data_IF_450641064761
#
_entry.id   IF_450641064761
#
_cell.length_a   1.000
_cell.length_b   1.000
_cell.length_c   1.000
_cell.angle_alpha   90.00
_cell.angle_beta   90.00
_cell.angle_gamma   90.00
#
_symmetry.space_group_name_H-M   'P 1'
#
loop_
_entity.id
_entity.type
_entity.pdbx_description
1 polymer ?
#
# COMPACT_ATOMS: atom_id res chain seq x y z
N UNK A 1 -70.34 34.54 -35.83
CA UNK A 1 -69.82 34.26 -34.75
C UNK A 1 -70.24 32.96 -34.79
N UNK A 2 -68.98 31.81 -35.44
CA UNK A 2 -68.69 30.57 -34.65
C UNK A 2 -67.49 30.72 -33.69
N UNK A 3 -67.72 30.20 -32.16
CA UNK A 3 -66.58 30.26 -31.94
C UNK A 3 -65.86 28.22 -31.37
N UNK A 4 -64.44 28.18 -31.94
CA UNK A 4 -64.20 27.54 -32.41
C UNK A 4 -62.88 27.00 -30.69
N UNK A 5 -63.90 26.05 -29.62
CA UNK A 5 -63.38 25.66 -28.40
C UNK A 5 -61.74 24.37 -29.01
N UNK A 6 -60.54 25.28 -28.89
CA UNK A 6 -59.74 24.01 -28.60
C UNK A 6 -59.48 24.05 -27.33
N UNK A 7 -59.36 23.00 -27.22
CA UNK A 7 -59.10 22.13 -26.50
C UNK A 7 -57.70 21.82 -26.30
N UNK A 8 -56.89 22.31 -24.60
CA UNK A 8 -55.27 22.45 -25.06
C UNK A 8 -54.90 20.73 -24.29
N UNK A 9 -53.84 20.43 -24.47
CA UNK A 9 -52.84 18.61 -24.57
C UNK A 9 -52.82 18.77 -23.04
N UNK A 10 -53.04 19.12 -22.17
CA UNK A 10 -52.99 19.11 -20.70
C UNK A 10 -52.76 17.51 -20.52
N UNK A 11 -53.18 16.75 -20.71
CA UNK A 11 -53.35 15.08 -20.54
C UNK A 11 -52.06 14.25 -21.45
N UNK A 12 -51.91 14.64 -22.08
CA UNK A 12 -50.60 14.55 -22.70
C UNK A 12 -49.30 14.57 -21.71
N UNK A 13 -49.20 15.85 -21.17
CA UNK A 13 -47.97 16.49 -20.36
C UNK A 13 -47.75 15.30 -19.12
N UNK A 14 -48.90 15.18 -18.75
CA UNK A 14 -49.34 14.28 -17.15
C UNK A 14 -48.81 13.16 -17.41
N UNK A 15 -49.34 12.58 -19.11
CA UNK A 15 -49.07 11.26 -19.23
C UNK A 15 -47.51 10.96 -19.11
N UNK A 16 -46.59 11.57 -20.14
CA UNK A 16 -45.45 11.80 -20.07
C UNK A 16 -44.37 12.38 -18.92
N UNK A 17 -44.98 13.06 -17.85
CA UNK A 17 -44.54 12.80 -16.95
C UNK A 17 -44.43 11.47 -15.59
N UNK A 18 -45.48 11.35 -16.04
CA UNK A 18 -45.70 9.86 -14.94
C UNK A 18 -44.79 9.03 -15.70
N UNK A 19 -44.50 8.82 -17.30
CA UNK A 19 -43.76 7.53 -17.69
C UNK A 19 -42.37 8.23 -17.50
N UNK A 20 -42.02 9.52 -17.57
CA UNK A 20 -40.18 9.96 -16.87
C UNK A 20 -40.30 9.21 -15.60
N UNK A 21 -40.95 8.96 -14.46
CA UNK A 21 -41.36 9.66 -12.69
C UNK A 21 -41.16 7.53 -12.82
N UNK A 22 -42.19 6.83 -13.86
CA UNK A 22 -41.85 5.33 -13.42
C UNK A 22 -40.58 5.06 -13.86
N UNK A 23 -39.82 5.60 -15.01
CA UNK A 23 -38.69 5.25 -15.93
C UNK A 23 -38.06 5.25 -14.91
N UNK A 24 -37.70 6.29 -14.31
CA UNK A 24 -36.59 6.81 -13.10
C UNK A 24 -36.54 6.01 -11.85
N UNK A 25 -37.62 5.49 -11.64
CA UNK A 25 -38.13 5.26 -10.53
C UNK A 25 -37.19 3.08 -10.56
N UNK A 26 -37.79 2.82 -11.83
CA UNK A 26 -37.27 1.63 -12.09
C UNK A 26 -36.03 1.51 -12.70
N UNK A 27 -35.38 2.41 -12.99
CA UNK A 27 -33.86 2.52 -13.58
C UNK A 27 -32.90 2.55 -12.25
N UNK A 28 -33.79 3.33 -11.22
CA UNK A 28 -32.56 3.17 -10.11
C UNK A 28 -32.91 1.83 -9.07
N UNK A 29 -34.36 1.24 -9.35
CA UNK A 29 -34.86 -0.21 -8.75
C UNK A 29 -34.13 -1.13 -9.52
N UNK A 30 -34.03 -1.05 -10.47
CA UNK A 30 -32.91 -2.04 -11.34
C UNK A 30 -31.59 -2.37 -11.13
N UNK A 31 -31.18 -1.32 -11.19
CA UNK A 31 -29.35 -0.45 -10.70
C UNK A 31 -29.09 -1.14 -9.37
N UNK A 32 -30.33 -1.29 -8.66
CA UNK A 32 -29.88 -2.14 -7.23
C UNK A 32 -30.12 -3.60 -6.83
N UNK A 33 -30.92 -4.11 -7.80
CA UNK A 33 -31.18 -5.44 -7.66
C UNK A 33 -30.41 -5.59 -9.09
N UNK A 34 -29.86 -5.62 -9.73
CA UNK A 34 -28.96 -6.21 -10.38
C UNK A 34 -27.35 -6.21 -10.24
N UNK A 35 -27.54 -4.94 -9.42
CA UNK A 35 -25.82 -4.98 -8.57
C UNK A 35 -26.00 -5.92 -7.14
N UNK A 36 -27.08 -6.31 -6.90
CA UNK A 36 -26.98 -7.04 -5.14
C UNK A 36 -26.91 -8.64 -5.80
N UNK A 37 -27.29 -8.90 -7.06
CA UNK A 37 -27.42 -10.38 -7.53
C UNK A 37 -26.40 -11.13 -8.13
N UNK A 38 -25.84 -9.75 -9.21
CA UNK A 38 -24.18 -10.12 -9.72
C UNK A 38 -22.87 -10.08 -8.60
N UNK A 39 -23.09 -9.81 -7.31
CA UNK A 39 -22.22 -9.90 -6.43
C UNK A 39 -21.96 -11.27 -5.74
N UNK A 40 -22.53 -12.29 -6.05
CA UNK A 40 -22.48 -13.13 -5.36
C UNK A 40 -21.55 -14.52 -5.99
N UNK A 41 -21.49 -14.28 -6.99
CA UNK A 41 -20.14 -15.20 -7.97
C UNK A 41 -19.24 -15.25 -7.09
N UNK A 42 -18.39 -16.39 -6.56
CA UNK A 42 -16.81 -16.01 -6.85
C UNK A 42 -16.62 -15.11 -8.07
N UNK A 43 -15.76 -14.40 -7.68
CA UNK A 43 -15.34 -13.18 -8.36
C UNK A 43 -13.57 -14.00 -8.55
N UNK A 44 -13.60 -14.68 -9.89
CA UNK A 44 -12.57 -15.29 -10.75
C UNK A 44 -12.00 -14.04 -11.34
N UNK A 45 -11.86 -13.15 -10.34
CA UNK A 45 -10.75 -12.12 -10.81
C UNK A 45 -9.65 -12.64 -11.75
N UNK A 46 -9.38 -12.04 -12.87
CA UNK A 46 -7.97 -11.82 -13.32
C UNK A 46 -6.37 -11.78 -12.61
N UNK A 47 -5.91 -12.51 -12.50
CA UNK A 47 -4.45 -12.50 -11.85
C UNK A 47 -4.21 -11.21 -12.57
N UNK A 48 -2.82 -10.39 -11.52
CA UNK A 48 -2.70 -9.19 -11.86
C UNK A 48 -1.01 -9.65 -12.92
N UNK A 49 -0.77 -8.87 -13.79
CA UNK A 49 0.31 -8.89 -14.60
C UNK A 49 1.99 -9.05 -13.51
N UNK A 50 2.74 -9.07 -14.33
CA UNK A 50 4.39 -8.85 -13.95
C UNK A 50 4.72 -7.58 -12.79
N UNK A 51 4.28 -6.87 -13.19
CA UNK A 51 3.93 -5.43 -12.56
C UNK A 51 3.12 -5.05 -11.74
N UNK A 52 2.24 -6.01 -11.54
CA UNK A 52 1.23 -5.72 -10.90
C UNK A 52 0.48 -4.60 -11.53
N UNK A 53 -0.23 -4.32 -12.46
CA UNK A 53 -1.17 -3.21 -13.09
C UNK A 53 -0.38 -1.95 -13.30
N UNK A 54 0.82 -1.91 -12.83
CA UNK A 54 1.30 -0.54 -12.90
C UNK A 54 2.32 -0.63 -14.21
N UNK A 55 2.64 0.55 -15.00
CA UNK A 55 3.81 0.77 -15.75
C UNK A 55 5.11 -0.10 -15.58
N UNK A 56 5.78 0.48 -14.02
CA UNK A 56 6.89 -1.08 -13.83
C UNK A 56 6.96 -0.58 -12.21
N UNK A 57 8.00 -1.62 -11.85
CA UNK A 57 7.85 -2.40 -10.22
C UNK A 57 9.65 -1.75 -10.05
N UNK A 58 9.82 -0.69 -9.33
CA UNK A 58 11.62 -0.39 -8.92
C UNK A 58 11.79 -0.74 -7.55
N UNK A 59 12.65 -0.97 -7.23
CA UNK A 59 13.60 -1.28 -6.37
C UNK A 59 14.64 -0.19 -5.67
N UNK A 60 14.76 0.56 -4.16
CA UNK A 60 15.90 0.69 -3.55
C UNK A 60 16.41 -0.38 -2.96
N UNK A 61 17.89 -0.32 -3.89
CA UNK A 61 19.04 -1.92 -3.18
C UNK A 61 19.90 -1.11 -3.37
N UNK A 62 21.00 -0.74 -2.26
CA UNK A 62 22.70 -0.35 -1.97
C UNK A 62 23.07 -1.49 -2.55
N UNK A 63 24.30 -0.72 -3.26
CA UNK A 63 25.11 -1.95 -3.58
C UNK A 63 25.76 -3.00 -2.45
N UNK A 64 26.12 -4.25 -3.19
CA UNK A 64 25.82 -4.91 -1.77
C UNK A 64 25.06 -5.51 -1.13
N UNK A 65 23.86 -4.93 -1.19
CA UNK A 65 22.62 -4.86 0.10
C UNK A 65 22.63 -6.51 0.34
N UNK A 66 22.46 -7.36 1.33
CA UNK A 66 22.45 -8.51 1.70
C UNK A 66 21.39 -9.32 1.43
N UNK A 67 20.26 -8.50 1.34
CA UNK A 67 18.63 -8.49 1.08
C UNK A 67 18.42 -8.97 -0.64
N UNK A 68 19.17 -8.05 -1.19
CA UNK A 68 18.95 -8.27 -2.56
C UNK A 68 18.23 -9.97 -3.25
N UNK A 69 19.22 -10.59 -2.94
CA UNK A 69 19.03 -12.40 -3.80
C UNK A 69 17.61 -12.88 -3.09
N UNK A 70 17.59 -12.54 -1.91
CA UNK A 70 15.98 -12.97 -1.02
C UNK A 70 15.13 -12.53 -1.91
N UNK A 71 14.94 -10.77 -2.37
CA UNK A 71 14.27 -10.26 -3.00
C UNK A 71 13.53 -10.99 -4.24
N UNK A 72 15.13 -11.09 -4.88
CA UNK A 72 15.32 -11.56 -6.20
C UNK A 72 14.60 -13.06 -6.33
N UNK A 73 14.67 -13.88 -5.07
CA UNK A 73 13.85 -15.43 -5.27
C UNK A 73 12.56 -15.19 -4.94
N UNK A 74 11.90 -14.31 -4.27
CA UNK A 74 10.59 -13.90 -3.87
C UNK A 74 10.00 -13.63 -5.39
N UNK A 75 10.83 -12.35 -5.95
CA UNK A 75 10.48 -12.03 -7.24
C UNK A 75 10.37 -13.11 -8.45
N UNK A 76 10.94 -13.79 -8.47
CA UNK A 76 10.88 -15.17 -9.24
C UNK A 76 9.60 -16.45 -8.99
N UNK A 77 9.56 -16.19 -7.78
CA UNK A 77 8.43 -17.47 -7.17
C UNK A 77 7.30 -16.71 -7.81
N UNK A 78 6.65 -15.28 -7.29
CA UNK A 78 6.21 -14.87 -7.60
C UNK A 78 5.85 -13.96 -8.99
N UNK A 79 6.66 -14.60 -10.15
CA UNK A 79 7.12 -14.14 -11.77
C UNK A 79 6.40 -12.00 -11.55
N UNK A 80 7.17 -11.43 -10.46
CA UNK A 80 7.46 -10.68 -10.22
C UNK A 80 8.78 -9.93 -11.15
N UNK A 81 8.25 -8.45 -12.15
CA UNK A 81 8.77 -8.08 -13.12
C UNK A 81 10.12 -6.69 -12.45
N UNK A 82 10.96 -6.96 -11.80
CA UNK A 82 11.50 -5.88 -10.74
C UNK A 82 12.26 -5.20 -11.33
N UNK A 83 12.50 -4.17 -11.81
CA UNK A 83 13.52 -3.05 -11.84
C UNK A 83 14.20 -2.56 -10.91
N UNK A 84 15.97 -2.78 -10.45
CA UNK A 84 16.36 -2.50 -9.41
C UNK A 84 17.44 -1.74 -10.27
N UNK A 85 17.34 0.22 -10.02
CA UNK A 85 18.52 0.38 -10.75
C UNK A 85 20.25 0.54 -9.89
N UNK A 86 21.29 0.38 -10.90
CA UNK A 86 22.14 0.33 -10.22
C UNK A 86 22.40 2.02 -9.44
N UNK A 87 22.83 1.47 -7.67
CA UNK A 87 23.11 2.47 -7.20
C UNK A 87 24.32 2.54 -6.58
N UNK A 88 24.70 3.92 -6.47
CA UNK A 88 25.70 4.65 -5.91
C UNK A 88 26.08 4.27 -4.50
N UNK A 89 27.45 4.37 -4.31
CA UNK A 89 27.96 4.56 -2.83
C UNK A 89 27.96 6.16 -2.08
N UNK A 90 27.36 6.51 -1.80
CA UNK A 90 27.08 7.60 -1.23
C UNK A 90 28.35 8.00 -0.24
N UNK A 91 28.56 9.02 -0.21
CA UNK A 91 30.22 9.48 0.39
C UNK A 91 29.70 10.61 1.24
N UNK A 92 30.76 11.16 2.18
CA UNK A 92 30.55 12.10 3.27
C UNK A 92 30.47 13.54 2.39
N UNK A 93 31.35 13.07 0.88
CA UNK A 93 30.93 14.93 0.51
C UNK A 93 29.08 14.96 0.31
N UNK A 94 28.58 13.63 -0.59
CA UNK A 94 27.07 13.58 -0.79
C UNK A 94 26.48 14.05 0.28
N UNK A 95 26.43 13.81 1.40
CA UNK A 95 26.40 13.65 2.52
C UNK A 95 25.83 15.20 3.01
N UNK A 96 27.48 15.87 3.01
CA UNK A 96 27.59 17.37 3.52
C UNK A 96 26.93 18.00 2.46
N UNK A 97 26.71 17.85 1.24
CA UNK A 97 25.85 18.52 0.29
C UNK A 97 24.71 18.55 0.13
N UNK A 98 24.26 17.36 1.29
CA UNK A 98 22.40 17.51 1.49
C UNK A 98 22.47 18.56 2.20
N UNK A 99 23.29 18.88 3.34
CA UNK A 99 23.32 19.40 4.67
C UNK A 99 23.34 20.73 4.58
N UNK A 100 22.30 21.51 5.21
CA UNK A 100 22.47 23.20 5.43
C UNK A 100 23.71 23.55 5.35
N UNK A 101 24.32 24.90 4.73
CA UNK A 101 25.88 25.18 4.87
C UNK A 101 26.03 25.25 6.35
N UNK A 102 25.12 25.92 7.55
CA UNK A 102 25.04 25.74 8.90
C UNK A 102 24.67 24.41 9.15
N UNK A 103 25.78 23.12 9.85
CA UNK A 103 25.52 22.32 9.99
C UNK A 103 24.69 22.04 11.49
N UNK A 104 25.04 22.77 12.52
CA UNK A 104 24.41 22.92 13.77
C UNK A 104 22.92 23.09 13.75
N UNK A 105 22.18 23.23 12.21
CA UNK A 105 20.62 23.29 12.02
C UNK A 105 20.18 22.20 11.27
N UNK A 106 21.42 21.08 10.89
CA UNK A 106 20.95 19.63 10.44
C UNK A 106 20.28 18.96 11.64
N UNK A 107 19.15 17.94 11.09
CA UNK A 107 18.50 17.02 11.69
C UNK A 107 18.71 15.69 11.22
N UNK A 108 18.80 15.77 9.81
CA UNK A 108 18.98 14.31 8.48
C UNK A 108 20.19 13.83 9.12
N UNK A 109 20.25 12.56 9.64
CA UNK A 109 21.09 11.64 10.21
C UNK A 109 21.59 11.13 8.84
N UNK A 110 22.99 10.44 8.66
CA UNK A 110 23.81 9.90 7.47
C UNK A 110 22.78 8.75 7.20
N UNK A 111 22.57 8.02 7.55
CA UNK A 111 21.86 7.03 6.69
C UNK A 111 20.48 7.37 6.46
N UNK A 112 19.96 8.20 7.03
CA UNK A 112 18.29 9.26 6.38
C UNK A 112 19.06 9.45 5.27
N UNK A 113 20.21 10.41 5.47
CA UNK A 113 20.63 11.38 3.80
C UNK A 113 21.03 10.09 2.82
N UNK A 114 21.87 9.47 3.06
CA UNK A 114 21.86 7.89 2.21
C UNK A 114 20.77 7.16 1.44
N UNK A 115 19.90 7.17 2.25
CA UNK A 115 18.72 6.69 1.93
C UNK A 115 17.50 7.14 1.29
N UNK A 116 17.43 8.81 1.85
CA UNK A 116 16.82 9.88 0.31
C UNK A 116 17.77 10.12 -0.77
N UNK A 117 19.01 9.88 -0.89
CA UNK A 117 19.24 10.16 -2.05
C UNK A 117 18.92 8.95 -2.74
N UNK A 118 19.44 7.93 -2.48
CA UNK A 118 19.23 6.59 -3.08
C UNK A 118 17.69 6.28 -3.59
N UNK A 119 16.15 6.50 -2.81
CA UNK A 119 15.08 7.21 -3.36
C UNK A 119 14.86 7.70 -4.93
N UNK A 120 15.46 9.24 -4.38
CA UNK A 120 15.94 10.00 -5.82
C UNK A 120 16.58 9.34 -6.87
N UNK A 121 17.66 8.59 -6.92
CA UNK A 121 18.11 7.98 -7.98
C UNK A 121 17.56 6.96 -8.72
N UNK A 122 16.81 6.19 -7.90
CA UNK A 122 15.57 5.26 -8.59
C UNK A 122 14.41 5.93 -8.87
N UNK A 123 14.03 7.33 -8.32
CA UNK A 123 12.96 8.03 -8.80
C UNK A 123 13.37 8.47 -10.43
N UNK A 124 14.26 9.71 -10.31
CA UNK A 124 14.90 9.44 -11.59
C UNK A 124 15.10 8.73 -12.54
N UNK A 125 15.11 7.22 -12.18
CA UNK A 125 14.94 6.54 -13.53
C UNK A 125 14.14 5.93 -13.96
N UNK A 126 12.68 6.04 -13.08
CA UNK A 126 11.41 6.23 -13.54
C UNK A 126 11.50 7.63 -14.11
N UNK A 127 11.30 8.19 -14.03
CA UNK A 127 11.01 9.57 -14.66
C UNK A 127 11.84 9.41 -16.10
N UNK A 128 12.90 9.00 -15.99
CA UNK A 128 13.34 8.73 -17.64
C UNK A 128 12.94 7.74 -18.40
N UNK A 129 12.40 6.60 -18.14
CA UNK A 129 11.69 5.96 -18.27
C UNK A 129 10.67 5.92 -19.35
N UNK A 130 9.52 7.04 -18.96
CA UNK A 130 8.33 7.45 -19.76
C UNK A 130 7.23 7.12 -19.64
N UNK A 131 7.30 6.07 -18.35
CA UNK A 131 6.04 5.05 -17.54
C UNK A 131 5.47 5.99 -17.01
N UNK A 132 3.81 5.82 -17.01
CA UNK A 132 3.15 6.79 -16.38
C UNK A 132 2.97 6.62 -14.48
N UNK A 133 3.48 4.97 -14.24
CA UNK A 133 3.42 4.53 -12.52
C UNK A 133 3.90 3.73 -12.65
N UNK A 134 4.60 3.91 -11.71
CA UNK A 134 5.51 2.64 -10.67
C UNK A 134 5.22 2.33 -9.50
N UNK A 135 5.28 1.60 -9.15
CA UNK A 135 5.20 0.99 -7.50
C UNK A 135 6.53 0.67 -6.88
N UNK A 136 7.03 1.18 -6.13
CA UNK A 136 8.66 1.41 -5.45
C UNK A 136 8.79 0.25 -4.13
N UNK A 137 9.69 -0.04 -4.10
CA UNK A 137 9.72 -1.32 -3.12
C UNK A 137 11.06 -1.22 -2.13
N UNK A 138 11.72 -1.10 -1.26
CA UNK A 138 12.50 -1.44 -0.26
C UNK A 138 13.19 -2.27 -0.51
N UNK A 139 14.17 -3.14 -0.37
CA UNK A 139 15.21 -4.08 -0.67
C UNK A 139 14.85 -5.21 0.67
N UNK A 140 14.19 -5.06 2.00
CA UNK A 140 13.56 -5.76 2.85
C UNK A 140 12.30 -5.75 2.91
N UNK A 141 11.32 -5.80 1.36
CA UNK A 141 10.08 -6.10 1.27
C UNK A 141 10.16 -7.42 1.46
N UNK A 142 8.97 -7.66 2.01
CA UNK A 142 7.95 -9.14 1.86
C UNK A 142 6.86 -9.24 1.19
N UNK A 143 6.37 -10.21 0.64
CA UNK A 143 4.69 -10.49 0.07
C UNK A 143 4.34 -11.82 0.49
N UNK A 144 2.46 -12.13 0.35
CA UNK A 144 2.30 -12.95 0.12
C UNK A 144 2.66 -13.92 -1.50
N UNK A 145 3.12 -15.20 -1.66
CA UNK A 145 2.98 -15.70 -2.58
C UNK A 145 1.69 -15.66 -3.62
N UNK A 146 0.31 -15.56 -2.86
CA UNK A 146 -0.43 -15.02 -3.64
C UNK A 146 -0.62 -14.24 -3.93
N UNK A 147 0.18 -13.07 -4.30
CA UNK A 147 0.18 -11.36 -4.53
C UNK A 147 -0.72 -11.00 -5.77
N UNK A 148 -0.15 -11.99 -6.66
CA UNK A 148 -0.67 -11.41 -8.06
C UNK A 148 -2.23 -12.01 -8.21
N UNK A 149 -2.18 -13.37 -8.05
CA UNK A 149 -3.06 -14.49 -8.16
C UNK A 149 -4.94 -13.81 -7.07
N UNK A 150 -4.48 -13.06 -5.90
CA UNK A 150 -5.69 -12.75 -5.40
C UNK A 150 -5.46 -11.38 -4.81
N UNK A 151 -5.10 -11.04 -4.15
CA UNK A 151 -4.54 -9.50 -2.98
C UNK A 151 -4.37 -9.00 -4.45
N UNK A 152 -3.81 -8.72 -5.19
CA UNK A 152 -3.76 -7.36 -6.32
C UNK A 152 -5.20 -7.14 -6.74
N UNK A 153 -5.58 -8.13 -7.42
CA UNK A 153 -6.94 -8.10 -7.93
C UNK A 153 -7.98 -7.69 -7.13
N UNK A 154 -7.80 -7.81 -6.10
CA UNK A 154 -9.11 -7.25 -5.04
C UNK A 154 -9.02 -5.89 -4.59
N UNK A 155 -7.35 -5.70 -4.19
CA UNK A 155 -6.84 -4.57 -4.10
C UNK A 155 -7.05 -3.47 -5.24
N UNK A 156 -7.17 -3.52 -6.87
CA UNK A 156 -7.45 -3.09 -7.75
C UNK A 156 -8.92 -2.34 -7.94
N UNK A 157 -9.83 -4.03 -7.53
CA UNK A 157 -11.54 -3.68 -7.51
C UNK A 157 -12.05 -2.68 -5.98
N UNK A 158 -10.57 -2.41 -5.55
CA UNK A 158 -11.48 -1.99 -4.01
C UNK A 158 -11.02 -0.57 -4.11
N UNK A 159 -9.54 -0.15 -4.81
CA UNK A 159 -9.47 1.27 -5.67
C UNK A 159 -10.15 1.58 -6.37
N UNK A 160 -10.66 0.82 -7.42
CA UNK A 160 -11.77 1.19 -8.12
C UNK A 160 -12.58 1.77 -8.22
N UNK A 161 -13.41 1.30 -6.74
CA UNK A 161 -14.54 1.63 -5.97
C UNK A 161 -14.38 3.29 -5.53
N UNK A 162 -13.15 3.58 -5.22
CA UNK A 162 -13.12 5.12 -4.83
C UNK A 162 -13.28 6.04 -6.08
N UNK A 163 -13.08 5.22 -6.99
CA UNK A 163 -12.74 6.15 -8.33
C UNK A 163 -14.40 6.62 -9.01
N UNK A 164 -14.51 7.62 -9.65
CA UNK A 164 -16.04 7.82 -10.79
C UNK A 164 -15.30 7.23 -12.08
N UNK A 165 -14.29 7.30 -12.45
CA UNK A 165 -14.54 6.46 -13.51
C UNK A 165 -14.94 5.64 -14.26
N UNK A 166 -15.11 5.27 -15.52
CA UNK A 166 -15.82 4.87 -16.69
C UNK A 166 -15.42 3.16 -16.50
N UNK A 167 -16.43 2.10 -17.14
CA UNK A 167 -15.51 0.46 -17.31
C UNK A 167 -14.36 0.79 -17.92
N UNK A 168 -14.20 1.16 -18.91
CA UNK A 168 -13.11 1.23 -20.14
C UNK A 168 -11.92 1.51 -19.51
N UNK A 169 -12.15 2.63 -18.25
CA UNK A 169 -10.78 3.19 -17.58
C UNK A 169 -10.34 2.26 -16.50
N UNK A 170 -11.57 1.60 -16.30
CA UNK A 170 -10.83 0.22 -15.13
C UNK A 170 -9.76 -0.57 -15.64
N UNK A 171 -9.87 -1.07 -16.63
CA UNK A 171 -10.03 -2.49 -17.59
C UNK A 171 -8.22 -1.61 -18.09
N UNK A 172 -8.17 -0.44 -18.56
CA UNK A 172 -6.64 0.15 -18.95
C UNK A 172 -5.79 0.75 -18.02
N UNK A 173 -6.75 1.22 -16.36
CA UNK A 173 -6.24 1.87 -15.19
C UNK A 173 -6.91 0.79 -14.03
N UNK A 174 -6.00 -0.67 -13.91
CA UNK A 174 -6.42 -1.28 -12.82
C UNK A 174 -6.77 -0.70 -11.59
N UNK A 175 -5.61 0.18 -11.09
CA UNK A 175 -5.65 1.00 -9.85
C UNK A 175 -6.26 2.29 -9.87
N UNK A 176 -7.02 2.59 -11.40
CA UNK A 176 -7.55 4.22 -11.18
C UNK A 176 -6.23 5.04 -12.11
N UNK A 177 -6.83 6.50 -12.78
CA UNK A 177 -6.24 6.92 -13.03
C UNK A 177 -5.06 8.23 -12.61
N UNK A 178 -4.31 8.98 -12.72
CA UNK A 178 -3.81 9.73 -12.14
C UNK A 178 -4.73 11.22 -11.63
N UNK A 179 -6.09 11.03 -11.95
CA UNK A 179 -6.94 11.67 -11.50
C UNK A 179 -7.78 11.37 -10.18
N UNK A 180 -7.34 9.92 -9.63
CA UNK A 180 -8.04 9.40 -8.62
C UNK A 180 -6.95 9.16 -7.41
N UNK A 181 -5.80 9.28 -7.74
CA UNK A 181 -4.51 9.02 -6.41
C UNK A 181 -3.65 10.19 -7.15
N UNK A 182 -2.44 10.41 -6.13
CA UNK A 182 -1.44 10.74 -6.70
C UNK A 182 -0.39 9.90 -5.63
N UNK A 183 -0.46 8.84 -4.72
CA UNK A 183 0.37 7.89 -4.07
C UNK A 183 -0.71 6.91 -3.53
N UNK A 184 -0.12 5.54 -3.58
CA UNK A 184 -0.82 4.72 -2.93
C UNK A 184 0.16 4.24 -2.28
N UNK A 185 -0.41 3.65 -0.72
CA UNK A 185 0.62 3.00 0.27
C UNK A 185 0.11 1.62 0.16
N UNK A 186 0.89 0.77 -0.25
CA UNK A 186 0.06 -0.36 -0.04
C UNK A 186 1.40 -1.43 0.38
N UNK A 187 2.38 -1.20 0.81
CA UNK A 187 3.34 -1.05 1.75
C UNK A 187 4.00 0.10 3.17
N UNK A 188 3.02 0.10 4.13
CA UNK A 188 3.94 0.92 5.07
C UNK A 188 4.12 -0.28 6.54
N UNK A 189 4.43 0.64 7.53
CA UNK A 189 4.59 0.45 8.95
C UNK A 189 2.96 0.65 9.65
N UNK A 190 2.41 1.42 9.35
CA UNK A 190 0.97 1.84 9.63
C UNK A 190 0.53 3.47 9.30
N UNK A 191 -0.49 3.02 9.17
CA UNK A 191 -1.49 4.85 8.68
C UNK A 191 -2.43 4.89 9.61
N UNK A 192 -2.08 5.76 10.61
CA UNK A 192 -2.66 6.20 12.21
C UNK A 192 -3.85 7.02 12.26
N UNK A 193 -4.73 6.73 12.89
CA UNK A 193 -5.86 7.78 13.08
C UNK A 193 -5.70 8.62 14.47
N UNK A 194 -4.50 8.85 14.30
CA UNK A 194 -4.52 9.43 16.08
C UNK A 194 -2.38 9.49 16.17
N UNK A 195 -1.96 10.14 17.23
CA UNK A 195 -0.58 9.88 18.13
C UNK A 195 -0.50 8.60 18.09
N UNK A 196 0.47 7.55 17.55
CA UNK A 196 1.20 6.29 18.37
C UNK A 196 1.09 6.56 19.64
N UNK A 197 1.59 7.21 20.62
CA UNK A 197 1.98 8.00 22.09
C UNK A 197 1.27 7.89 22.37
N UNK A 198 0.05 8.60 22.17
CA UNK A 198 -1.29 8.47 22.47
C UNK A 198 -1.96 6.65 23.26
N UNK A 199 -1.71 5.94 22.05
CA UNK A 199 -2.32 4.80 22.11
C UNK A 199 -3.00 4.21 21.33
N UNK A 200 -2.96 2.71 20.57
CA UNK A 200 -3.49 2.55 19.56
C UNK A 200 -4.17 1.26 19.65
N UNK A 201 -5.86 0.99 18.54
CA UNK A 201 -6.64 0.63 19.08
C UNK A 201 -8.09 0.95 19.58
N UNK A 202 -8.51 0.02 20.47
CA UNK A 202 -9.71 0.03 21.16
C UNK A 202 -9.57 1.02 22.31
N UNK A 203 -10.20 2.00 22.45
CA UNK A 203 -10.38 3.15 23.38
C UNK A 203 -9.39 3.88 22.63
N UNK A 204 -8.43 4.23 22.44
CA UNK A 204 -7.77 5.24 21.45
C UNK A 204 -8.73 5.70 20.19
N UNK A 205 -8.82 4.86 18.81
CA UNK A 205 -9.50 4.65 17.72
C UNK A 205 -10.90 4.50 17.97
N UNK A 206 -11.87 5.44 17.14
CA UNK A 206 -13.16 4.98 17.06
C UNK A 206 -13.74 4.89 15.91
N UNK A 207 -14.96 3.93 15.83
CA UNK A 207 -15.15 3.98 14.11
C UNK A 207 -15.61 4.91 13.58
N UNK A 208 -16.19 6.39 14.55
CA UNK A 208 -16.86 7.55 13.76
C UNK A 208 -15.38 8.17 12.50
N UNK A 209 -14.44 7.83 13.06
CA UNK A 209 -13.07 7.85 12.38
C UNK A 209 -12.83 7.40 10.99
N UNK A 210 -13.36 6.69 11.11
CA UNK A 210 -13.23 5.87 9.68
C UNK A 210 -14.36 6.22 8.83
N UNK A 211 -15.80 6.40 9.50
CA UNK A 211 -17.07 6.50 8.77
C UNK A 211 -16.30 8.07 8.37
N UNK A 212 -16.01 9.04 8.39
CA UNK A 212 -15.33 10.40 8.21
C UNK A 212 -14.59 10.00 7.00
N UNK A 213 -14.07 9.33 6.78
CA UNK A 213 -12.77 9.29 6.10
C UNK A 213 -13.65 8.28 4.46
N UNK A 214 -13.10 8.59 3.09
CA UNK A 214 -12.91 8.25 2.49
C UNK A 214 -12.55 6.60 2.58
N UNK A 215 -13.43 5.78 2.43
CA UNK A 215 -13.20 4.24 2.56
C UNK A 215 -13.83 2.92 1.75
N UNK A 216 -12.94 2.09 1.26
CA UNK A 216 -13.90 0.48 0.92
C UNK A 216 -12.93 -0.36 1.61
N UNK A 217 -14.36 -1.34 1.88
CA UNK A 217 -14.00 -2.49 2.19
C UNK A 217 -13.90 -3.48 1.71
N UNK A 218 -12.74 -4.55 1.62
CA UNK A 218 -13.04 -6.14 1.04
C UNK A 218 -12.67 -6.74 1.64
N UNK A 219 -13.24 -8.23 1.10
CA UNK A 219 -12.57 -9.33 2.00
C UNK A 219 -11.63 -9.85 1.14
N UNK A 220 -10.67 -10.50 2.32
CA UNK A 220 -9.09 -10.98 1.62
C UNK A 220 -9.13 -12.47 2.32
N UNK A 221 -9.47 -13.35 1.87
CA UNK A 221 -8.99 -14.92 2.96
C UNK A 221 -7.76 -15.23 2.83
N UNK A 222 -6.72 -14.37 2.31
CA UNK A 222 -5.23 -14.70 2.64
C UNK A 222 -4.59 -14.19 3.68
N UNK A 223 -5.48 -13.18 4.30
CA UNK A 223 -5.19 -11.97 5.68
C UNK A 223 -4.60 -13.37 6.54
N UNK A 224 -3.75 -13.05 7.68
CA UNK A 224 -3.82 -13.91 8.58
C UNK A 224 -5.05 -13.62 9.48
N UNK A 225 -5.59 -14.16 10.30
CA UNK A 225 -6.44 -14.21 11.45
C UNK A 225 -5.82 -13.40 12.67
N UNK A 226 -7.15 -12.20 12.98
CA UNK A 226 -7.28 -11.09 13.75
C UNK A 226 -6.19 -11.37 14.88
N UNK A 227 -5.90 -12.60 15.39
CA UNK A 227 -4.71 -12.61 16.68
C UNK A 227 -3.12 -12.74 15.94
N UNK A 228 -3.32 -12.87 14.88
CA UNK A 228 -1.73 -13.45 14.25
C UNK A 228 -1.11 -12.23 13.51
N UNK A 229 -2.12 -11.27 13.70
CA UNK A 229 -1.42 -9.96 12.49
C UNK A 229 -0.69 -9.01 13.67
N UNK A 230 -0.34 -7.86 13.08
CA UNK A 230 0.76 -7.10 14.22
C UNK A 230 -0.57 -6.38 15.33
N UNK A 231 -0.05 -6.42 16.02
CA UNK A 231 -0.47 -5.66 17.00
C UNK A 231 -1.51 -4.23 16.86
N UNK A 232 -0.61 -3.56 16.79
CA UNK A 232 -1.16 -2.33 15.98
C UNK A 232 -2.70 -2.38 15.22
N UNK A 233 -2.17 -2.94 14.55
CA UNK A 233 -2.91 -3.21 13.02
C UNK A 233 -4.32 -4.17 13.33
N UNK A 234 -4.03 -5.49 14.20
CA UNK A 234 -5.66 -5.98 15.04
C UNK A 234 -6.38 -4.79 15.84
N UNK A 235 -5.75 -4.07 16.92
CA UNK A 235 -6.40 -3.19 17.28
C UNK A 235 -6.90 -2.04 16.87
N UNK A 236 -6.58 -1.19 15.68
CA UNK A 236 -6.89 -0.36 14.50
C UNK A 236 -8.21 -1.23 14.33
N UNK A 237 -7.83 -2.15 13.64
CA UNK A 237 -9.03 -2.97 13.02
C UNK A 237 -10.54 -3.06 13.89
N UNK A 238 -10.30 -3.74 15.23
CA UNK A 238 -10.71 -4.22 15.96
C UNK A 238 -11.89 -2.86 16.76
N UNK A 239 -11.13 -1.93 16.60
CA UNK A 239 -11.71 -0.58 17.35
C UNK A 239 -12.52 -0.21 16.00
N UNK A 240 -12.50 -0.15 14.78
CA UNK A 240 -13.58 0.07 13.79
C UNK A 240 -14.01 -1.30 13.39
N UNK A 241 -14.42 -2.19 14.30
CA UNK A 241 -15.58 -2.89 13.81
C UNK A 241 -15.44 -3.67 12.67
N UNK A 242 -13.99 -3.91 11.92
CA UNK A 242 -13.58 -4.49 10.51
C UNK A 242 -13.52 -5.86 11.09
N UNK A 243 -14.26 -6.70 9.94
CA UNK A 243 -14.76 -7.95 10.17
C UNK A 243 -13.48 -8.76 9.84
N UNK A 244 -12.91 -10.30 10.42
CA UNK A 244 -12.26 -11.35 9.83
C UNK A 244 -11.70 -10.88 8.63
N UNK A 245 -10.97 -11.56 8.06
CA UNK A 245 -9.91 -11.51 6.38
C UNK A 245 -10.83 -10.08 5.88
N UNK A 246 -10.98 -8.89 6.25
CA UNK A 246 -11.35 -7.84 5.64
C UNK A 246 -10.27 -6.62 5.78
N UNK A 247 -9.65 -6.27 4.73
CA UNK A 247 -9.17 -5.30 4.30
C UNK A 247 -10.01 -3.63 4.34
N UNK A 248 -9.09 -2.73 4.36
CA UNK A 248 -9.66 -1.78 4.34
C UNK A 248 -9.01 -0.82 3.03
N UNK A 249 -9.18 0.18 1.85
CA UNK A 249 -8.41 0.91 1.33
C UNK A 249 -9.15 2.20 1.79
N UNK A 250 -8.12 3.17 2.36
CA UNK A 250 -8.71 4.37 3.06
C UNK A 250 -7.86 5.54 2.16
N UNK A 251 -8.45 7.03 2.64
CA UNK A 251 -7.67 8.05 2.22
C UNK A 251 -6.75 8.05 3.62
N UNK A 252 -5.37 8.36 3.10
CA UNK A 252 -4.52 8.47 4.45
C UNK A 252 -4.60 9.44 5.29
N UNK A 253 -3.92 8.54 6.65
CA UNK A 253 -4.56 9.88 7.67
C UNK A 253 -2.62 10.15 8.08
N UNK A 254 -2.09 9.43 8.47
CA UNK A 254 -0.38 9.23 8.81
C UNK A 254 -0.04 8.10 8.70
N UNK A 255 0.18 7.86 7.68
CA UNK A 255 0.77 6.72 6.94
C UNK A 255 2.52 6.41 6.99
N UNK A 256 3.17 6.16 7.42
CA UNK A 256 4.51 5.72 7.82
C UNK A 256 5.35 4.86 7.11
N UNK A 257 6.90 4.94 6.42
CA UNK A 257 7.64 3.85 5.94
C UNK A 257 7.07 4.05 4.67
N UNK A 258 8.04 3.78 3.27
CA UNK A 258 7.81 3.36 2.33
C UNK A 258 8.44 1.95 2.10
N UNK A 259 7.90 1.09 2.62
CA UNK A 259 8.51 -0.26 2.10
C UNK A 259 7.54 -0.70 0.76
N UNK A 260 6.31 -0.29 0.48
CA UNK A 260 5.69 -0.03 -0.79
C UNK A 260 5.01 0.97 -1.39
N UNK A 261 5.33 1.59 -2.03
CA UNK A 261 4.05 2.67 -2.43
C UNK A 261 3.92 2.97 -4.06
N UNK A 262 3.17 3.75 -4.40
CA UNK A 262 2.87 3.85 -5.99
C UNK A 262 2.60 5.11 -6.27
N UNK A 263 3.42 5.44 -7.09
CA UNK A 263 3.35 7.06 -7.70
C UNK A 263 2.64 6.90 -9.07
N UNK A 264 2.27 8.22 -9.29
CA UNK A 264 2.08 8.64 -11.09
C UNK A 264 3.07 9.32 -11.28
N UNK A 265 3.47 9.45 -12.24
CA UNK A 265 4.84 10.16 -13.17
C UNK A 265 5.06 11.50 -12.27
N UNK A 266 3.63 12.25 -12.40
CA UNK A 266 3.51 13.86 -12.21
C UNK A 266 3.72 13.96 -10.44
N UNK A 267 3.66 12.57 -9.81
CA UNK A 267 3.81 12.63 -8.32
C UNK A 267 4.96 12.69 -8.16
N UNK A 268 5.78 12.01 -8.94
CA UNK A 268 7.00 11.61 -8.82
C UNK A 268 8.05 13.25 -9.01
N UNK A 269 7.56 13.84 -10.09
CA UNK A 269 8.50 15.25 -10.67
C UNK A 269 7.82 16.06 -8.74
N UNK A 270 7.15 15.96 -8.32
CA UNK A 270 6.55 16.91 -6.83
C UNK A 270 7.03 16.30 -6.28
N UNK A 271 7.77 15.11 -6.06
CA UNK A 271 8.21 14.66 -4.72
C UNK A 271 9.85 14.89 -4.76
N UNK A 272 10.28 14.87 -5.96
CA UNK A 272 12.03 15.38 -6.07
C UNK A 272 12.10 16.96 -5.87
N UNK A 273 10.67 17.35 -6.65
CA UNK A 273 11.07 19.38 -6.48
C UNK A 273 10.74 19.75 -5.30
N UNK A 274 9.37 19.32 -4.52
CA UNK A 274 8.39 19.92 -3.77
C UNK A 274 8.60 19.45 -2.65
N UNK A 275 8.59 18.08 -2.20
CA UNK A 275 7.86 17.20 -0.95
C UNK A 275 9.06 16.65 -0.38
N UNK A 276 10.50 15.83 -1.55
CA UNK A 276 11.27 15.47 -0.94
C UNK A 276 12.57 15.66 -1.41
N UNK A 277 12.59 17.09 -1.27
CA UNK A 277 14.22 17.36 -2.63
C UNK A 277 15.40 17.03 -2.07
N UNK A 278 16.76 17.10 -3.24
CA UNK A 278 17.88 16.37 -2.56
C UNK A 278 18.39 17.16 -1.28
N UNK A 279 17.95 17.43 -0.59
CA UNK A 279 18.51 18.65 0.18
C UNK A 279 17.61 19.14 1.55
N UNK A 280 18.64 19.35 2.78
CA UNK A 280 17.65 19.05 3.92
C UNK A 280 17.32 20.91 4.00
N UNK A 281 16.01 21.04 4.36
CA UNK A 281 15.09 22.54 4.58
C UNK A 281 15.10 22.15 5.93
N UNK A 282 15.60 22.68 6.98
CA UNK A 282 15.81 22.64 8.18
C UNK A 282 14.05 23.58 8.92
N UNK A 283 13.77 23.95 8.03
CA UNK A 283 12.71 24.90 8.97
C UNK A 283 11.72 23.77 8.60
N UNK A 284 11.35 23.28 7.83
CA UNK A 284 10.42 21.86 7.72
C UNK A 284 9.91 20.91 8.42
N UNK A 285 11.39 20.55 9.72
CA UNK A 285 11.56 19.90 10.52
C UNK A 285 11.13 18.41 9.98
N UNK A 286 11.99 17.96 8.86
CA UNK A 286 11.87 16.53 8.18
C UNK A 286 13.14 15.99 8.41
N UNK A 287 13.27 14.55 9.09
CA UNK A 287 14.20 14.22 9.57
C UNK A 287 14.59 12.69 8.29
N UNK A 288 13.65 12.15 7.98
CA UNK A 288 13.69 10.69 6.96
C UNK A 288 13.08 11.56 5.65
N UNK A 289 13.36 10.26 4.61
CA UNK A 289 12.39 10.63 3.09
C UNK A 289 10.95 9.72 3.12
N UNK A 290 10.76 8.75 4.38
CA UNK A 290 9.57 8.40 4.13
C UNK A 290 8.26 9.42 5.03
N UNK A 291 9.30 10.33 6.22
CA UNK A 291 8.59 11.44 6.90
C UNK A 291 8.39 12.06 5.70
N UNK A 292 9.13 12.71 4.89
CA UNK A 292 8.58 13.57 3.46
C UNK A 292 7.68 13.29 2.95
N UNK A 293 7.09 12.16 2.62
CA UNK A 293 5.93 11.64 1.97
C UNK A 293 4.76 11.33 2.65
N UNK A 294 4.93 11.19 4.06
CA UNK A 294 3.93 11.26 5.15
C UNK A 294 3.26 12.89 4.64
N UNK A 295 4.11 13.64 5.11
CA UNK A 295 4.04 15.38 5.31
C UNK A 295 3.56 15.71 3.81
N UNK A 296 3.57 15.35 2.68
CA UNK A 296 3.33 15.20 1.41
C UNK A 296 1.69 14.86 1.80
N UNK A 297 1.20 13.76 2.37
CA UNK A 297 -0.02 13.09 1.94
C UNK A 297 -0.90 13.77 3.60
N UNK A 298 -0.18 13.76 4.31
CA UNK A 298 -0.99 14.45 5.78
C UNK A 298 -1.30 16.04 5.36
N UNK A 299 -0.32 17.21 5.80
CA UNK A 299 -0.12 18.31 5.36
C UNK A 299 -0.09 18.56 4.08
N UNK A 300 0.59 18.03 3.58
CA UNK A 300 0.92 18.39 1.70
C UNK A 300 -0.90 18.56 0.89
N UNK A 301 -0.29 18.47 -0.42
CA UNK A 301 -1.65 18.32 -1.86
C UNK A 301 -1.75 17.30 -2.09
N UNK A 302 -1.41 16.32 -1.40
CA UNK A 302 -1.36 14.89 -2.36
C UNK A 302 -2.54 14.26 -1.67
N UNK A 303 -3.08 13.76 -3.11
CA UNK A 303 -3.92 12.54 -3.10
C UNK A 303 -3.51 11.32 -2.14
N UNK A 304 -3.92 10.53 -1.22
CA UNK A 304 -3.12 9.56 -0.80
C UNK A 304 -3.68 8.43 -0.23
N UNK A 305 -3.33 7.60 -0.89
CA UNK A 305 -4.59 6.30 0.04
C UNK A 305 -3.50 4.62 0.81
N UNK A 306 -3.92 4.09 1.44
CA UNK A 306 -3.42 3.20 2.14
C UNK A 306 -4.15 1.99 1.99
N UNK A 307 -3.75 1.00 1.99
CA UNK A 307 -4.23 0.04 2.45
C UNK A 307 -3.95 -0.79 3.52
N UNK A 308 -4.75 -1.07 4.21
CA UNK A 308 -4.78 -1.20 5.73
C UNK A 308 -5.63 -2.82 5.91
N UNK A 309 -5.35 -3.81 6.24
CA UNK A 309 -3.49 -4.05 6.39
C UNK A 309 -2.88 -4.06 5.15
N UNK A 310 -1.54 -3.67 4.64
CA UNK A 310 -0.75 -3.35 3.94
C UNK A 310 -0.43 -5.13 3.05
N UNK A 311 0.04 -4.72 1.90
CA UNK A 311 0.00 -5.99 0.83
C UNK A 311 1.59 -6.13 1.32
N UNK A 312 2.68 -5.53 1.47
CA UNK A 312 3.60 -5.67 1.47
C UNK A 312 4.64 -5.06 2.71
N UNK A 313 5.51 -5.85 3.58
CA UNK A 313 6.10 -5.12 4.37
C UNK A 313 7.36 -5.83 4.71
N UNK A 314 8.37 -4.55 5.53
CA UNK A 314 9.46 -5.42 5.81
C UNK A 314 9.68 -6.54 6.29
N UNK A 315 10.78 -7.21 5.90
CA UNK A 315 11.10 -8.22 6.78
C UNK A 315 12.23 -8.06 8.06
N UNK A 316 11.56 -8.34 8.94
CA UNK A 316 12.27 -8.42 10.25
C UNK A 316 14.40 -8.44 10.73
N UNK A 317 15.08 -7.42 10.39
CA UNK A 317 15.83 -7.64 10.26
C UNK A 317 16.94 -6.25 10.93
N UNK A 318 18.61 -6.35 10.82
CA UNK A 318 19.05 -5.50 11.11
C UNK A 318 19.16 -3.81 10.00
N UNK A 319 19.32 -2.84 10.50
CA UNK A 319 18.87 -1.65 9.85
C UNK A 319 19.89 -1.50 9.27
N UNK A 320 20.17 -1.61 7.95
CA UNK A 320 21.58 -0.67 7.13
C UNK A 320 21.75 0.92 7.57
N UNK A 321 20.42 1.28 7.38
CA UNK A 321 20.26 3.04 8.57
C UNK A 321 20.55 3.18 9.27
N UNK A 322 19.93 2.59 10.42
CA UNK A 322 20.52 2.41 11.75
C UNK A 322 22.26 2.22 12.12
N UNK A 323 22.70 1.44 11.15
CA UNK A 323 24.12 0.70 11.29
C UNK A 323 25.04 1.98 10.59
N UNK A 324 24.61 2.59 10.02
CA UNK A 324 25.42 3.88 9.38
C UNK A 324 25.25 4.98 10.29
N UNK A 325 24.17 5.41 11.09
CA UNK A 325 24.08 6.18 12.02
C UNK A 325 24.71 6.04 13.65
N UNK A 326 25.03 4.74 13.97
CA UNK A 326 25.43 4.44 15.07
C UNK A 326 26.46 5.01 15.99
N UNK A 327 27.14 5.75 15.01
CA UNK A 327 27.95 7.04 15.69
C UNK A 327 27.79 8.22 16.18
N UNK A 328 26.36 8.47 15.47
CA UNK A 328 25.84 9.58 15.71
C UNK A 328 24.67 9.56 16.77
N UNK A 329 24.04 8.26 16.87
CA UNK A 329 23.11 8.50 17.80
C UNK A 329 22.76 7.11 18.51
N UNK A 330 22.32 6.64 19.96
CA UNK A 330 21.92 5.39 20.20
C UNK A 330 20.48 4.82 19.29
N UNK A 331 20.97 3.70 18.75
CA UNK A 331 19.92 2.98 18.18
C UNK A 331 18.65 2.65 19.33
N UNK A 332 17.46 3.13 18.78
CA UNK A 332 16.41 2.41 19.41
C UNK A 332 15.67 2.30 18.39
N UNK A 333 14.77 0.54 18.72
CA UNK A 333 13.98 0.14 17.86
C UNK A 333 12.62 1.27 17.96
N UNK A 334 11.97 1.12 16.51
CA UNK A 334 10.75 1.93 16.56
C UNK A 334 9.29 1.52 17.05
N UNK A 335 8.69 2.14 18.04
CA UNK A 335 7.28 1.27 18.92
C UNK A 335 6.77 0.13 18.18
N UNK A 336 6.76 0.80 16.47
CA UNK A 336 5.51 -0.42 15.96
C UNK A 336 6.45 -1.69 15.67
N UNK A 337 7.50 -1.40 15.37
CA UNK A 337 8.64 -2.47 15.25
C UNK A 337 8.87 -3.60 16.73
N UNK A 338 8.77 -3.20 18.08
CA UNK A 338 9.06 -3.46 19.19
C UNK A 338 7.54 -4.32 19.59
N UNK A 339 6.20 -3.77 18.91
CA UNK A 339 5.20 -3.94 19.27
C UNK A 339 4.72 -5.76 18.77
N UNK A 340 5.18 -5.54 17.26
CA UNK A 340 5.08 -6.45 16.61
C UNK A 340 6.29 -7.73 16.52
N UNK A 341 7.15 -7.31 17.18
CA UNK A 341 8.89 -8.55 17.64
C UNK A 341 8.61 -9.85 18.25
N UNK A 342 7.77 -9.62 19.42
CA UNK A 342 8.24 -11.27 19.82
C UNK A 342 7.64 -11.83 19.01
N UNK A 343 6.05 -11.74 18.46
CA UNK A 343 5.25 -12.71 17.44
C UNK A 343 5.94 -12.67 16.19
N UNK A 344 6.41 -11.79 15.39
CA UNK A 344 7.79 -11.94 14.48
C UNK A 344 8.07 -13.13 14.23
N UNK A 345 9.38 -13.09 15.53
CA UNK A 345 10.72 -14.03 16.33
C UNK A 345 9.77 -15.56 16.19
N UNK A 346 8.93 -15.34 16.78
CA UNK A 346 8.38 -16.56 17.34
C UNK A 346 8.01 -17.29 16.17
N UNK A 347 6.81 -16.74 15.05
CA UNK A 347 6.14 -17.58 14.11
C UNK A 347 7.35 -17.63 13.02
N UNK A 348 8.56 -16.89 12.68
CA UNK A 348 9.25 -16.97 11.47
C UNK A 348 8.39 -16.22 10.66
N UNK A 349 7.42 -15.21 10.31
CA UNK A 349 6.57 -14.88 9.60
C UNK A 349 6.73 -13.00 9.88
N UNK A 350 6.95 -12.94 8.41
CA UNK A 350 6.24 -11.20 8.38
C UNK A 350 5.09 -10.38 8.88
N UNK A 351 5.46 -9.61 9.53
CA UNK A 351 4.17 -9.07 9.97
C UNK A 351 2.93 -8.57 9.41
N UNK A 352 2.07 -9.12 9.07
CA UNK A 352 0.93 -8.69 8.37
C UNK A 352 0.57 -9.52 6.96
N UNK A 353 1.68 -10.25 6.86
CA UNK A 353 1.73 -11.14 5.66
C UNK A 353 1.74 -12.80 5.91
N UNK A 354 0.79 -13.37 5.46
CA UNK A 354 -0.03 -14.59 5.14
C UNK A 354 0.69 -15.33 4.81
N UNK A 355 1.63 -15.68 3.77
CA UNK A 355 2.56 -16.72 3.71
C UNK A 355 3.45 -15.73 2.80
N UNK A 356 4.39 -15.77 3.21
CA UNK A 356 5.72 -14.78 2.98
C UNK A 356 7.06 -15.62 3.02
N UNK A 357 8.24 -15.06 2.81
CA UNK A 357 9.40 -15.21 2.31
C UNK A 357 10.29 -15.42 3.60
N UNK A 358 10.00 -14.67 4.64
CA UNK A 358 10.80 -14.75 5.70
C UNK A 358 11.43 -15.82 6.49
N UNK A 359 10.36 -17.15 6.59
CA UNK A 359 11.16 -18.64 7.37
C UNK A 359 11.93 -18.91 6.14
N UNK A 360 12.34 -18.55 4.94
CA UNK A 360 13.18 -19.15 3.98
C UNK A 360 12.47 -20.40 3.29
N UNK A 361 11.16 -20.90 3.61
CA UNK A 361 10.33 -22.04 3.02
C UNK A 361 9.99 -22.11 1.26
N UNK A 362 10.38 -20.91 0.56
CA UNK A 362 9.94 -20.62 -0.89
C UNK A 362 11.19 -19.98 -1.65
N UNK A 363 12.73 -20.39 -0.83
CA UNK A 363 13.76 -19.77 -1.46
C UNK A 363 14.06 -21.42 -1.99
N UNK A 364 14.49 -21.37 -3.38
CA UNK A 364 15.20 -22.22 -4.26
C UNK A 364 16.27 -22.73 -4.58
N UNK A 365 17.32 -21.65 -4.14
CA UNK A 365 18.77 -21.52 -3.88
C UNK A 365 19.18 -21.99 -5.41
N UNK A 366 18.76 -21.32 -6.51
CA UNK A 366 19.09 -22.18 -8.06
C UNK A 366 17.93 -23.67 -8.44
N UNK A 367 18.14 -23.95 -7.83
CA UNK A 367 16.78 -25.50 -8.12
C UNK A 367 15.66 -24.53 -8.86
N UNK A 368 15.81 -25.17 -10.39
CA UNK A 368 14.54 -25.11 -10.96
C UNK A 368 13.39 -25.45 -11.15
N UNK A 369 13.49 -26.62 -10.25
CA UNK A 369 12.55 -27.53 -10.42
C UNK A 369 11.46 -27.08 -9.45
N UNK A 370 12.37 -26.77 -8.33
CA UNK A 370 11.31 -26.43 -6.96
C UNK A 370 11.12 -25.03 -7.30
N UNK A 371 11.52 -23.73 -8.13
CA UNK A 371 10.86 -22.73 -8.86
C UNK A 371 9.39 -22.86 -9.36
N UNK A 372 9.52 -23.94 -10.07
CA UNK A 372 8.71 -24.58 -10.60
C UNK A 372 7.57 -24.48 -10.20
N UNK A 373 7.67 -25.68 -9.04
CA UNK A 373 6.51 -26.00 -7.99
C UNK A 373 6.02 -25.03 -7.20
N UNK A 374 6.93 -23.84 -6.58
CA UNK A 374 6.99 -22.86 -6.18
C UNK A 374 5.39 -21.86 -7.02
N UNK A 375 5.93 -21.31 -8.51
CA UNK A 375 5.19 -21.04 -9.00
C UNK A 375 4.19 -21.51 -8.99
N UNK A 376 3.73 -22.91 -9.64
CA UNK A 376 2.63 -23.43 -9.52
C UNK A 376 1.47 -23.40 -8.40
N UNK A 377 2.20 -23.24 -7.13
CA UNK A 377 1.47 -23.37 -5.81
C UNK A 377 0.83 -21.76 -5.80
N UNK A 378 1.86 -20.61 -5.68
CA UNK A 378 1.08 -19.60 -6.25
C UNK A 378 -0.11 -19.50 -6.79
N UNK A 379 0.12 -19.96 -8.07
CA UNK A 379 -0.75 -19.77 -9.02
C UNK A 379 -2.39 -20.80 -8.24
N UNK A 380 -2.17 -21.88 -7.93
CA UNK A 380 -3.25 -22.78 -7.29
C UNK A 380 -3.86 -21.81 -6.00
N UNK A 381 -3.36 -20.66 -5.95
CA UNK A 381 -3.53 -19.72 -4.49
C UNK A 381 -3.50 -20.46 -3.43
N UNK A 382 -2.42 -21.49 -3.36
CA UNK A 382 -2.41 -22.13 -1.96
C UNK A 382 -1.44 -21.62 -1.03
N UNK A 383 -1.25 -21.89 0.22
CA UNK A 383 -0.14 -21.59 0.88
C UNK A 383 0.21 -22.91 1.89
N UNK A 384 1.06 -23.32 1.61
CA UNK A 384 1.86 -24.93 2.20
C UNK A 384 2.80 -24.89 3.40
N UNK A 385 2.51 -23.32 3.59
CA UNK A 385 3.32 -23.39 5.59
C UNK A 385 2.02 -23.40 6.54
N UNK A 386 2.83 -24.15 7.44
CA UNK A 386 2.17 -24.65 7.98
C UNK A 386 2.31 -23.72 9.33
N UNK A 387 1.20 -23.40 9.54
CA UNK A 387 1.47 -21.99 10.97
C UNK A 387 1.84 -22.35 12.02
N UNK A 388 2.57 -22.01 12.68
CA UNK A 388 2.86 -21.65 14.05
C UNK A 388 1.94 -21.04 14.96
N UNK A 389 1.05 -21.98 15.51
CA UNK A 389 0.24 -20.26 16.08
C UNK A 389 0.70 -19.43 17.12
N UNK A 390 0.28 -18.65 17.19
CA UNK A 390 0.93 -17.78 18.71
C UNK A 390 1.38 -18.64 19.81
N UNK A 391 2.44 -17.89 19.98
CA UNK A 391 2.61 -18.57 21.62
C UNK A 391 1.23 -18.72 22.27
N UNK A 392 0.93 -19.73 23.28
CA UNK A 392 0.09 -20.19 23.94
C UNK A 392 0.73 -18.62 25.40
N UNK A 393 0.35 -17.90 25.21
CA UNK A 393 -0.58 -17.02 26.16
C UNK A 393 -0.67 -17.70 27.49
N UNK A 394 -0.22 -18.26 28.16
CA UNK A 394 -0.66 -19.26 29.63
C UNK A 394 -1.88 -19.27 29.85
N UNK A 395 -2.19 -20.47 29.79
CA UNK A 395 -4.10 -20.14 29.76
C UNK A 395 -4.45 -19.81 31.53
N UNK A 396 -4.16 -18.81 32.12
CA UNK A 396 -4.71 -18.32 32.96
C UNK A 396 -5.62 -18.14 33.41
N UNK A 397 -5.62 -19.00 34.67
CA UNK A 397 -6.71 -19.21 35.25
C UNK A 397 -6.75 -17.78 35.90
#
# INVERSE_FOLDING_TARGET
MLARNVRFPSVYLLLALGLIGIFLYYRTAISTEVSVRLGGGKSTSTPANATLGFGGLYVVSGPGSPRRAHLEEAAAVTELELTIPEQMTWTDADVRNFRPENESESRVLTGSVKAWLSHHLVLREFLASGLETALFFEDDVDWDVRVRTQQIPLAQQAVQKLSETSPLDAEAYPWGTDADWDLLYVGHCGDYFGDIADGVGVGHNHPEQLTETQHVKYQDQTMLPRYDLHPFTAGILEAFGIPQKTRIVHRSKWPLCTFGYALTRRTAERIITEIAPPHEQPERDISAFDVAILSGCRDGPLKCYSITPELFHHMEGESLIADAEASERKIFRPPVDAAGLEQTKYRMETSNIGCGFFDGSFYYEGDQSKLEQFRELAWMKDCPKRRRPNSPKEDGR
#
